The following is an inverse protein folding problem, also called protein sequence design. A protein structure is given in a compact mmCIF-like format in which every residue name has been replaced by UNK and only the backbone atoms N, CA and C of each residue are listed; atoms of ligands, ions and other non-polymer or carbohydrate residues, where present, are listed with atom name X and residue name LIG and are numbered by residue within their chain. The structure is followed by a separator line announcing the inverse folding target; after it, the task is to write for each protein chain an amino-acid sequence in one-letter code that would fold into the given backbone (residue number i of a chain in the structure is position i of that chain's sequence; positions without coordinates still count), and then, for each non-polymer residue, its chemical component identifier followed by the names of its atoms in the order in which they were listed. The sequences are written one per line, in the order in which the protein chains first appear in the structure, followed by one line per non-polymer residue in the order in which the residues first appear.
data_IF_378121679121
#
_entry.id   IF_378121679121
#
_cell.length_a   1.000
_cell.length_b   1.000
_cell.length_c   1.000
_cell.angle_alpha   90.00
_cell.angle_beta   90.00
_cell.angle_gamma   90.00
#
_symmetry.space_group_name_H-M   'P 1'
#
loop_
_entity.id
_entity.type
_entity.pdbx_description
1 polymer ?
#
# COMPACT_ATOMS: atom_id res chain seq x y z
N UNK A 1 67.33 7.13 8.03
CA UNK A 1 66.25 6.46 8.08
C UNK A 1 64.80 7.21 7.85
N UNK A 2 64.38 6.89 6.97
CA UNK A 2 62.88 7.95 6.32
C UNK A 2 62.31 7.28 5.48
N UNK A 3 60.77 6.97 5.76
CA UNK A 3 60.34 6.54 4.47
C UNK A 3 59.50 4.84 4.72
N UNK A 4 58.44 5.18 5.61
CA UNK A 4 57.07 4.39 5.49
C UNK A 4 55.82 4.89 6.36
N UNK A 5 55.91 5.88 5.82
CA UNK A 5 54.87 6.80 6.40
C UNK A 5 54.05 7.50 5.64
N UNK A 6 53.91 7.36 3.98
CA UNK A 6 53.18 7.94 3.03
C UNK A 6 52.22 6.70 1.89
N UNK A 7 52.10 5.28 2.71
CA UNK A 7 51.31 4.52 1.89
C UNK A 7 50.40 4.25 2.71
N UNK A 8 50.02 4.65 3.61
CA UNK A 8 48.43 4.69 4.52
C UNK A 8 47.89 5.42 4.38
N UNK A 9 47.78 7.19 4.12
CA UNK A 9 46.97 7.85 3.60
C UNK A 9 46.12 7.67 2.53
N UNK A 10 46.84 7.14 1.72
CA UNK A 10 46.35 7.38 0.26
C UNK A 10 45.01 6.20 0.03
N UNK A 11 45.16 4.84 0.32
CA UNK A 11 44.42 3.99 0.61
C UNK A 11 42.99 4.16 1.27
N UNK A 12 42.98 5.29 2.31
CA UNK A 12 41.68 5.23 3.05
C UNK A 12 40.71 6.45 2.05
N UNK A 13 41.70 7.00 1.10
CA UNK A 13 40.97 7.92 0.62
C UNK A 13 40.07 7.78 -0.57
N UNK A 14 40.73 6.26 -1.06
CA UNK A 14 39.91 5.78 -2.22
C UNK A 14 38.92 4.65 -2.02
N UNK A 15 39.08 4.01 -0.67
CA UNK A 15 37.87 3.76 0.23
C UNK A 15 36.57 4.49 0.21
N UNK A 16 36.50 6.06 0.47
CA UNK A 16 35.83 6.94 0.93
C UNK A 16 35.25 7.05 -0.95
N UNK A 17 35.80 7.10 -1.92
CA UNK A 17 35.04 7.11 -3.28
C UNK A 17 34.17 6.31 -3.84
N UNK A 18 34.23 4.95 -3.24
CA UNK A 18 33.39 4.10 -4.11
C UNK A 18 31.92 3.89 -3.88
N UNK A 19 31.11 4.82 -2.57
CA UNK A 19 30.29 5.28 -2.03
C UNK A 19 29.22 5.94 -2.30
N UNK A 20 29.14 6.21 -3.93
CA UNK A 20 28.29 7.21 -4.58
C UNK A 20 27.52 5.86 -5.36
N UNK A 21 26.33 5.30 -4.91
CA UNK A 21 25.54 4.75 -5.42
C UNK A 21 24.82 5.24 -6.20
N UNK A 22 24.67 5.36 -7.20
CA UNK A 22 23.47 5.98 -8.48
C UNK A 22 22.15 4.90 -7.88
N UNK A 23 21.07 6.21 -7.17
CA UNK A 23 19.91 6.28 -7.01
C UNK A 23 19.18 6.37 -7.82
N UNK A 24 18.76 5.37 -9.13
CA UNK A 24 17.91 5.60 -9.91
C UNK A 24 16.56 6.23 -9.49
N UNK A 25 16.45 7.55 -9.77
CA UNK A 25 14.80 8.29 -9.40
C UNK A 25 13.91 7.28 -10.23
N UNK A 26 13.53 6.48 -9.05
CA UNK A 26 12.11 6.29 -9.32
C UNK A 26 11.14 7.07 -9.06
N UNK A 27 10.89 7.91 -10.38
CA UNK A 27 9.65 9.15 -10.01
C UNK A 27 8.10 8.34 -9.66
N UNK A 28 7.88 8.68 -8.56
CA UNK A 28 6.52 8.04 -8.05
C UNK A 28 5.54 8.69 -9.32
N UNK A 29 5.09 8.21 -9.91
CA UNK A 29 3.78 8.65 -11.24
C UNK A 29 2.53 9.10 -10.01
N UNK A 30 2.57 9.22 -8.68
CA UNK A 30 1.27 9.75 -7.74
C UNK A 30 0.95 11.28 -8.07
N UNK A 31 0.08 11.50 -7.95
CA UNK A 31 -1.01 12.42 -7.82
C UNK A 31 -0.90 13.57 -8.52
N UNK A 32 -0.73 14.29 -9.36
CA UNK A 32 -0.75 15.27 -10.33
C UNK A 32 -2.28 15.17 -10.91
N UNK A 33 -2.89 14.32 -11.24
CA UNK A 33 -4.52 14.75 -11.07
C UNK A 33 -5.47 14.88 -10.30
N UNK A 34 -5.38 16.43 -9.63
CA UNK A 34 -6.82 16.38 -8.70
C UNK A 34 -8.20 15.76 -9.43
N UNK A 35 -8.59 15.38 -8.72
CA UNK A 35 -9.99 15.09 -8.43
C UNK A 35 -11.00 15.93 -9.99
N UNK A 36 -11.46 15.91 -11.13
CA UNK A 36 -12.21 16.25 -12.00
C UNK A 36 -13.49 15.92 -12.16
N UNK A 37 -13.28 15.82 -10.54
CA UNK A 37 -15.15 15.12 -10.47
C UNK A 37 -15.75 16.11 -8.98
N UNK A 38 -15.46 17.47 -8.58
CA UNK A 38 -16.19 17.85 -7.98
C UNK A 38 -16.35 19.62 -8.72
N UNK A 39 -17.35 19.01 -9.89
CA UNK A 39 -18.26 20.96 -10.20
C UNK A 39 -19.24 20.70 -9.95
N UNK A 40 -19.63 21.39 -8.37
CA UNK A 40 -20.85 22.11 -7.87
C UNK A 40 -20.64 22.48 -6.49
N UNK A 41 -19.95 22.88 -5.97
CA UNK A 41 -19.80 23.79 -4.54
C UNK A 41 -18.22 24.76 -4.50
N UNK A 42 -17.95 25.92 -5.60
CA UNK A 42 -17.27 26.60 -5.17
C UNK A 42 -16.68 27.51 -6.59
N UNK A 43 -17.88 28.69 -6.36
CA UNK A 43 -17.95 29.65 -7.21
C UNK A 43 -17.00 30.67 -6.72
N UNK A 44 -15.94 30.58 -6.13
CA UNK A 44 -14.75 31.53 -6.10
C UNK A 44 -13.46 31.20 -5.72
N UNK A 45 -12.77 31.53 -7.14
CA UNK A 45 -11.53 31.76 -7.65
C UNK A 45 -11.46 31.74 -8.75
N UNK A 46 -11.38 33.22 -9.56
CA UNK A 46 -10.69 33.86 -10.80
C UNK A 46 -9.93 35.29 -10.06
N UNK A 47 -8.60 34.42 -9.99
CA UNK A 47 -7.49 35.35 -10.28
C UNK A 47 -6.25 34.70 -9.72
N UNK A 48 -5.28 33.80 -10.36
CA UNK A 48 -3.71 33.81 -11.09
C UNK A 48 -3.73 33.34 -12.55
N UNK A 49 -3.25 34.07 -12.82
CA UNK A 49 -2.18 33.17 -14.15
C UNK A 49 -0.92 33.00 -13.35
N UNK A 50 0.24 32.66 -13.91
CA UNK A 50 1.68 32.52 -13.59
C UNK A 50 1.77 31.68 -12.52
N UNK A 51 2.18 30.42 -13.01
CA UNK A 51 3.90 30.00 -13.16
C UNK A 51 4.11 28.82 -13.34
N UNK A 52 4.74 28.48 -14.55
CA UNK A 52 5.05 27.42 -14.92
C UNK A 52 6.89 27.22 -14.32
N UNK A 53 6.77 26.91 -13.43
CA UNK A 53 8.21 26.30 -13.38
C UNK A 53 8.12 25.07 -12.40
N UNK A 54 8.77 23.94 -13.50
CA UNK A 54 8.38 22.19 -12.88
C UNK A 54 9.53 22.11 -11.84
N UNK A 55 10.02 22.95 -11.40
CA UNK A 55 11.53 22.00 -10.28
C UNK A 55 11.69 22.28 -8.86
N UNK A 56 10.17 22.17 -8.37
CA UNK A 56 10.12 21.83 -6.61
C UNK A 56 9.87 20.69 -6.30
N UNK A 57 10.80 19.38 -7.19
CA UNK A 57 10.34 18.09 -6.60
C UNK A 57 11.36 17.56 -5.58
N UNK A 58 11.84 18.97 -4.65
CA UNK A 58 12.40 18.42 -2.97
C UNK A 58 12.07 19.20 -1.90
N UNK A 59 10.86 19.66 -2.10
CA UNK A 59 10.68 20.20 -0.74
C UNK A 59 10.28 19.64 0.45
N UNK A 60 11.25 19.06 0.74
CA UNK A 60 11.10 18.10 2.06
C UNK A 60 9.94 18.69 2.88
N UNK A 61 9.21 17.38 2.78
CA UNK A 61 7.79 18.13 3.31
C UNK A 61 7.82 18.77 4.68
N UNK A 62 7.50 20.34 5.22
CA UNK A 62 7.41 21.26 5.89
C UNK A 62 6.75 20.37 6.92
N UNK A 63 6.24 19.64 6.99
CA UNK A 63 4.99 19.38 7.99
C UNK A 63 5.16 17.65 7.62
N UNK A 64 5.39 16.70 8.65
CA UNK A 64 5.44 14.97 8.93
C UNK A 64 4.05 14.82 8.63
N UNK A 65 4.00 13.75 7.85
CA UNK A 65 2.97 12.63 7.66
C UNK A 65 2.42 12.11 9.31
N UNK A 66 1.12 12.54 9.76
CA UNK A 66 0.69 12.01 11.07
C UNK A 66 0.14 10.87 11.21
N UNK A 67 -0.49 10.64 9.99
CA UNK A 67 -1.25 8.96 10.05
C UNK A 67 -0.75 8.10 9.15
N UNK A 68 0.25 8.46 7.95
CA UNK A 68 0.92 7.33 7.26
C UNK A 68 2.22 7.81 7.58
N UNK A 69 2.56 7.36 8.88
CA UNK A 69 3.89 8.30 9.59
C UNK A 69 4.88 6.89 9.11
N UNK A 70 4.64 6.13 8.60
CA UNK A 70 5.72 5.26 8.89
C UNK A 70 6.82 5.80 7.23
N UNK A 71 6.01 6.47 6.13
CA UNK A 71 6.55 7.52 5.31
C UNK A 71 7.39 8.97 5.32
N UNK A 72 7.54 8.74 6.61
CA UNK A 72 7.88 10.26 6.84
C UNK A 72 9.23 10.53 6.16
N UNK A 73 10.06 9.72 6.09
CA UNK A 73 11.15 9.88 5.71
C UNK A 73 11.54 10.23 4.30
N UNK A 74 10.59 9.21 3.00
CA UNK A 74 10.08 9.04 2.06
C UNK A 74 8.80 8.48 1.86
N UNK A 75 8.03 9.79 0.80
CA UNK A 75 6.58 9.26 0.57
C UNK A 75 6.19 9.77 -0.83
N UNK A 76 5.22 9.31 -1.40
CA UNK A 76 4.89 9.48 -2.61
C UNK A 76 3.77 10.77 -2.44
N UNK A 77 3.10 10.93 -0.34
CA UNK A 77 2.09 11.35 -0.93
C UNK A 77 2.40 12.68 0.12
N UNK A 78 1.49 13.95 0.00
CA UNK A 78 1.40 14.92 1.13
C UNK A 78 0.96 15.27 1.98
N UNK A 79 0.92 16.25 3.00
CA UNK A 79 0.29 16.12 4.39
C UNK A 79 -1.42 16.40 3.96
N UNK A 80 -1.59 17.13 2.90
CA UNK A 80 -3.01 17.18 2.65
C UNK A 80 -3.50 16.08 2.41
N UNK A 81 -3.18 14.94 1.84
CA UNK A 81 -3.44 13.51 0.96
C UNK A 81 -3.21 12.86 2.39
N UNK A 82 -2.16 12.80 3.34
CA UNK A 82 -2.54 12.30 5.12
C UNK A 82 -3.47 12.17 5.36
N UNK A 83 -4.03 13.49 5.73
CA UNK A 83 -5.15 14.10 6.23
C UNK A 83 -6.29 13.88 5.89
N UNK A 84 -6.52 13.87 4.34
CA UNK A 84 -8.06 13.07 3.77
C UNK A 84 -7.93 11.55 3.89
N UNK A 85 -7.25 10.68 3.66
CA UNK A 85 -6.67 9.12 3.98
C UNK A 85 -6.99 9.19 5.64
N UNK A 86 -6.47 9.94 6.51
CA UNK A 86 -6.53 9.80 7.69
C UNK A 86 -8.46 10.27 7.88
N UNK A 87 -9.13 10.73 7.50
CA UNK A 87 -10.52 11.16 7.96
C UNK A 87 -11.39 10.06 7.16
N UNK A 88 -11.02 9.43 5.82
CA UNK A 88 -11.90 8.59 5.22
C UNK A 88 -11.11 7.14 5.71
N UNK A 89 -10.45 6.90 6.65
CA UNK A 89 -10.31 5.68 7.61
C UNK A 89 -10.88 5.95 8.90
N UNK A 90 -11.20 7.13 9.40
CA UNK A 90 -11.91 7.32 10.68
C UNK A 90 -13.14 7.15 10.44
N UNK A 91 -13.83 7.93 9.57
CA UNK A 91 -15.25 7.51 9.05
C UNK A 91 -15.46 5.98 8.63
N UNK A 92 -14.61 5.17 8.45
CA UNK A 92 -14.54 3.62 8.34
C UNK A 92 -14.76 2.75 9.80
N UNK A 93 -14.20 3.29 10.47
CA UNK A 93 -13.76 2.74 11.91
C UNK A 93 -14.46 3.45 13.11
N UNK A 94 -15.29 4.26 12.96
CA UNK A 94 -15.72 4.97 14.13
C UNK A 94 -17.37 4.89 14.11
N UNK A 95 -17.96 3.35 14.23
CA UNK A 95 -18.86 2.82 14.89
C UNK A 95 -19.15 2.89 15.73
N UNK A 96 -18.70 3.70 16.62
CA UNK A 96 -19.42 3.99 18.04
C UNK A 96 -17.91 4.47 18.82
N UNK A 97 -18.15 5.38 20.09
CA UNK A 97 -17.42 5.19 21.09
C UNK A 97 -16.94 4.62 21.73
N UNK A 98 -17.45 3.42 22.46
CA UNK A 98 -17.03 2.39 22.57
C UNK A 98 -15.87 2.11 21.61
N UNK A 99 -16.26 1.64 20.20
CA UNK A 99 -15.28 1.05 19.39
C UNK A 99 -14.00 2.00 18.85
N UNK A 100 -14.07 2.97 19.16
CA UNK A 100 -13.39 4.42 18.71
C UNK A 100 -12.21 4.09 19.73
N UNK A 101 -12.07 3.50 20.69
CA UNK A 101 -11.31 3.36 22.05
C UNK A 101 -10.37 1.89 21.89
N UNK A 102 -10.87 1.03 21.38
CA UNK A 102 -10.66 -0.19 20.95
C UNK A 102 -9.46 -0.25 19.95
N UNK A 103 -8.01 -0.38 20.44
CA UNK A 103 -7.25 -0.76 19.20
C UNK A 103 -6.95 -2.08 19.02
N UNK A 104 -7.31 -2.62 18.31
CA UNK A 104 -7.25 -3.92 17.03
C UNK A 104 -6.19 -3.81 16.43
N UNK A 105 -5.36 -4.88 16.24
CA UNK A 105 -4.61 -5.14 15.31
C UNK A 105 -5.20 -4.95 14.36
N UNK A 106 -5.98 -5.57 13.68
CA UNK A 106 -6.57 -5.27 12.48
C UNK A 106 -6.63 -3.89 12.04
N UNK A 107 -7.00 -2.47 12.66
CA UNK A 107 -7.59 -1.83 12.06
C UNK A 107 -6.04 -0.94 11.91
N UNK A 108 -4.90 -1.45 12.51
CA UNK A 108 -3.28 -0.85 12.17
C UNK A 108 -3.64 -1.55 10.25
N UNK A 109 -3.87 -2.98 10.10
CA UNK A 109 -3.49 -3.51 9.38
C UNK A 109 -3.90 -2.88 8.25
N UNK A 110 -5.70 -2.20 8.70
CA UNK A 110 -6.25 -1.13 7.12
C UNK A 110 -6.03 -0.45 7.14
N UNK A 111 -5.02 0.41 7.98
CA UNK A 111 -4.04 1.73 8.11
C UNK A 111 -3.31 1.74 6.98
N UNK A 112 -2.10 0.41 6.67
CA UNK A 112 -1.10 0.15 5.81
C UNK A 112 -1.83 0.01 4.40
N UNK A 113 -3.22 -0.28 3.82
CA UNK A 113 -3.73 -0.54 2.84
C UNK A 113 -4.20 1.20 2.50
N UNK A 114 -5.03 1.86 3.38
CA UNK A 114 -5.59 3.27 3.36
C UNK A 114 -4.15 4.02 2.86
N UNK A 115 -2.98 4.01 3.61
CA UNK A 115 -1.67 4.68 3.29
C UNK A 115 -0.88 4.17 2.20
N UNK A 116 -1.36 3.29 1.11
CA UNK A 116 -0.77 2.31 -0.44
C UNK A 116 -0.27 3.57 -0.99
N UNK A 117 -0.89 4.70 -1.13
CA UNK A 117 -0.70 5.38 -2.11
C UNK A 117 0.76 6.93 -1.75
N UNK A 118 1.05 6.32 -0.16
CA UNK A 118 1.93 7.00 0.60
C UNK A 118 3.66 5.99 0.48
N UNK A 119 3.20 5.07 -0.22
CA UNK A 119 4.41 4.34 -0.35
C UNK A 119 5.24 4.75 -1.11
N UNK A 120 7.00 4.56 -0.81
CA UNK A 120 8.01 5.20 -1.83
C UNK A 120 8.15 3.70 -2.93
N UNK A 121 7.41 2.83 -2.52
CA UNK A 121 7.81 1.80 -3.45
C UNK A 121 6.70 1.49 -4.53
N UNK A 122 5.45 2.03 -4.23
CA UNK A 122 4.20 2.13 -4.59
C UNK A 122 4.22 1.94 -6.46
N UNK A 123 4.89 2.09 -7.50
CA UNK A 123 5.11 1.58 -8.72
C UNK A 123 5.90 0.71 -8.74
N UNK A 124 6.22 -0.51 -7.75
CA UNK A 124 6.87 -1.59 -8.20
C UNK A 124 5.81 -2.61 -7.58
N UNK A 125 4.56 -2.07 -6.98
CA UNK A 125 3.41 -2.97 -6.25
C UNK A 125 2.17 -2.72 -7.30
N UNK A 126 1.98 -0.85 -8.07
CA UNK A 126 1.07 -1.34 -8.81
C UNK A 126 1.50 -1.48 -10.41
N UNK A 127 1.14 -2.27 -10.89
CA UNK A 127 1.47 -3.13 -12.33
C UNK A 127 0.31 -4.14 -12.46
N UNK A 128 0.53 -4.94 -13.80
CA UNK A 128 -0.50 -5.51 -14.29
C UNK A 128 -0.74 -6.78 -13.38
N UNK A 129 -1.71 -7.28 -13.14
CA UNK A 129 -2.02 -8.70 -12.81
C UNK A 129 -1.03 -9.53 -12.79
N UNK A 130 -1.09 -10.72 -11.88
CA UNK A 130 -0.41 -12.01 -11.80
C UNK A 130 -1.02 -13.18 -11.96
N UNK A 131 -2.52 -12.99 -11.54
CA UNK A 131 -3.51 -13.50 -12.05
C UNK A 131 -4.13 -13.14 -12.84
N UNK A 132 -3.84 -12.57 -14.34
CA UNK A 132 -4.53 -12.43 -15.82
C UNK A 132 -6.12 -13.41 -15.63
N UNK A 133 -6.08 -14.37 -15.21
CA UNK A 133 -7.52 -15.44 -15.65
C UNK A 133 -8.35 -14.90 -14.30
N UNK A 134 -8.24 -14.48 -13.72
CA UNK A 134 -9.34 -13.72 -12.24
C UNK A 134 -9.49 -12.60 -12.99
N UNK A 135 -8.28 -11.58 -13.00
CA UNK A 135 -8.46 -10.12 -13.33
C UNK A 135 -8.29 -9.89 -14.24
N UNK A 136 -8.70 -8.39 -14.89
CA UNK A 136 -8.54 -8.29 -16.07
C UNK A 136 -7.04 -7.98 -16.67
N UNK A 137 -6.52 -8.60 -17.35
CA UNK A 137 -5.08 -8.42 -17.91
C UNK A 137 -4.94 -7.07 -18.87
N UNK A 138 -5.76 -6.32 -19.63
CA UNK A 138 -5.96 -4.55 -19.63
C UNK A 138 -5.80 -3.80 -18.62
N UNK A 139 -5.90 -4.17 -17.33
CA UNK A 139 -6.36 -3.20 -16.38
C UNK A 139 -4.75 -3.18 -15.17
N UNK A 140 -4.44 -2.21 -14.56
CA UNK A 140 -3.49 -2.35 -13.30
C UNK A 140 -3.93 -2.98 -12.03
N UNK A 141 -3.30 -3.59 -11.27
CA UNK A 141 -3.98 -4.02 -9.90
C UNK A 141 -2.98 -3.32 -8.91
N UNK A 142 -3.92 -2.96 -7.78
CA UNK A 142 -3.43 -3.18 -6.20
C UNK A 142 -2.81 -3.94 -5.67
N UNK A 143 -1.49 -4.23 -5.33
CA UNK A 143 -1.05 -5.80 -5.14
C UNK A 143 -0.49 -5.29 -3.44
N UNK A 144 -1.69 -6.08 -2.99
CA UNK A 144 -1.62 -6.03 -1.29
C UNK A 144 -1.21 -7.54 -0.94
N UNK A 145 0.13 -7.79 0.06
CA UNK A 145 0.62 -9.10 0.79
C UNK A 145 -0.21 -9.37 1.23
N UNK A 146 -0.78 -11.06 1.40
CA UNK A 146 -1.39 -11.72 1.72
C UNK A 146 -0.90 -11.61 3.77
N UNK A 147 0.23 -11.24 3.97
CA UNK A 147 0.67 -11.03 4.97
C UNK A 147 0.12 -10.23 5.66
N UNK A 148 -0.62 -8.49 5.06
CA UNK A 148 -1.26 -7.73 5.05
C UNK A 148 -2.47 -7.75 5.50
N UNK A 149 -3.27 -8.43 4.15
CA UNK A 149 -4.49 -8.75 4.15
C UNK A 149 -4.93 -9.45 4.89
N UNK A 150 -4.70 -10.85 5.44
CA UNK A 150 -5.09 -11.35 5.95
C UNK A 150 -5.80 -11.07 7.46
N UNK A 151 -4.49 -10.45 8.25
CA UNK A 151 -4.39 -9.39 9.47
C UNK A 151 -5.45 -8.43 9.28
N UNK A 152 -6.04 -7.65 8.43
CA UNK A 152 -7.14 -6.71 8.58
C UNK A 152 -8.32 -7.35 7.97
N UNK A 153 -9.09 -8.60 8.04
CA UNK A 153 -10.04 -9.76 7.36
C UNK A 153 -10.98 -9.16 7.99
N UNK A 154 -12.29 -9.26 7.35
CA UNK A 154 -13.68 -8.56 7.80
C UNK A 154 -14.14 -9.05 9.28
N UNK A 155 -14.00 -10.52 9.29
CA UNK A 155 -13.43 -11.24 10.88
C UNK A 155 -13.31 -10.60 12.02
N UNK A 156 -11.85 -10.23 11.34
CA UNK A 156 -11.20 -9.68 12.90
C UNK A 156 -11.57 -8.05 13.12
N UNK A 157 -12.51 -7.02 12.49
CA UNK A 157 -13.29 -6.18 13.00
C UNK A 157 -14.56 -6.24 13.38
N UNK A 158 -15.63 -7.26 13.35
CA UNK A 158 -16.26 -7.43 14.26
C UNK A 158 -16.69 -7.62 15.35
N UNK A 159 -15.93 -7.27 16.40
CA UNK A 159 -16.36 -7.21 17.53
C UNK A 159 -16.58 -5.39 17.80
N UNK A 160 -16.04 -4.31 16.90
CA UNK A 160 -16.39 -3.39 16.89
C UNK A 160 -17.66 -2.93 15.92
N UNK A 161 -17.48 -3.34 14.40
CA UNK A 161 -18.11 -3.42 13.70
C UNK A 161 -17.21 -2.26 13.18
N UNK A 162 -18.19 -1.92 11.61
CA UNK A 162 -17.49 -0.29 10.81
C UNK A 162 -18.53 0.32 10.56
N UNK A 163 -18.63 1.54 10.02
CA UNK A 163 -19.76 1.73 9.22
C UNK A 163 -18.92 2.52 8.22
N UNK A 164 -19.91 1.97 7.04
CA UNK A 164 -19.60 1.85 6.29
C UNK A 164 -20.74 3.32 5.42
N UNK A 165 -20.10 3.98 4.43
CA UNK A 165 -20.75 5.08 3.95
C UNK A 165 -21.37 4.65 2.56
N UNK A 166 -22.26 5.13 2.16
CA UNK A 166 -23.14 5.12 1.10
C UNK A 166 -22.02 5.58 -0.36
N UNK A 167 -21.28 6.28 0.22
CA UNK A 167 -19.94 7.03 -0.87
C UNK A 167 -18.92 7.56 -0.06
N UNK A 168 -17.79 7.05 -0.48
CA UNK A 168 -16.32 8.26 0.56
C UNK A 168 -16.40 9.92 0.17
N UNK A 169 -16.56 9.91 -1.24
CA UNK A 169 -16.43 10.87 -1.65
C UNK A 169 -17.80 11.68 -1.50
N UNK A 170 -19.29 11.78 -0.44
CA UNK A 170 -19.81 12.66 0.16
C UNK A 170 -19.89 12.30 1.47
N UNK A 171 -19.39 13.84 1.87
CA UNK A 171 -19.55 13.47 4.01
C UNK A 171 -21.10 13.15 4.59
N UNK A 172 -22.13 13.91 3.63
CA UNK A 172 -23.39 13.65 4.01
C UNK A 172 -24.24 12.10 3.77
N UNK A 173 -23.45 11.59 2.99
CA UNK A 173 -23.91 10.47 2.98
C UNK A 173 -24.64 9.42 3.98
N UNK A 174 -25.38 8.64 4.04
CA UNK A 174 -26.31 8.11 5.15
C UNK A 174 -24.64 6.42 5.52
N UNK A 175 -24.82 6.77 6.70
CA UNK A 175 -23.08 5.40 7.14
C UNK A 175 -24.16 4.27 7.80
N UNK A 176 -23.89 3.34 7.56
CA UNK A 176 -25.12 2.01 7.90
C UNK A 176 -23.50 1.49 8.76
N UNK A 177 -24.56 1.31 10.35
CA UNK A 177 -23.09 0.47 11.23
C UNK A 177 -23.41 -1.08 10.48
N UNK A 178 -22.50 -1.48 10.18
CA UNK A 178 -22.12 -2.84 9.60
C UNK A 178 -21.31 -4.29 10.40
N UNK A 179 -21.90 -5.61 10.56
CA UNK A 179 -20.80 -6.85 10.90
C UNK A 179 -20.09 -6.97 9.98
N UNK A 180 -18.96 -6.72 9.30
CA UNK A 180 -17.84 -6.75 8.51
C UNK A 180 -17.67 -8.04 8.05
N UNK A 181 -17.87 -9.00 8.86
CA UNK A 181 -17.75 -10.65 8.65
C UNK A 181 -19.18 -10.95 7.82
N UNK A 182 -20.16 -10.39 8.06
CA UNK A 182 -21.77 -10.63 7.79
C UNK A 182 -22.01 -10.20 6.15
N UNK A 183 -21.06 -9.13 5.77
CA UNK A 183 -21.21 -8.35 4.88
C UNK A 183 -20.38 -9.03 3.41
N UNK A 184 -19.04 -9.40 3.99
CA UNK A 184 -18.07 -10.04 3.46
C UNK A 184 -17.41 -11.36 3.88
N UNK A 185 -18.55 -12.27 3.39
CA UNK A 185 -18.75 -13.87 3.87
C UNK A 185 -17.70 -14.54 3.51
N UNK A 186 -16.90 -14.58 2.13
CA UNK A 186 -16.17 -15.29 1.52
C UNK A 186 -17.03 -16.33 0.80
N UNK A 187 -16.18 -16.90 -0.79
CA UNK A 187 -16.68 -17.70 -1.12
C UNK A 187 -16.23 -19.23 -1.13
N UNK A 188 -17.12 -20.24 -1.45
CA UNK A 188 -16.34 -21.14 -1.43
C UNK A 188 -15.13 -21.29 -2.53
N UNK A 189 -14.68 -21.88 -2.71
CA UNK A 189 -13.73 -22.38 -3.76
C UNK A 189 -14.80 -22.71 -5.24
N UNK A 190 -14.44 -22.34 -6.28
CA UNK A 190 -14.87 -22.56 -7.32
C UNK A 190 -16.39 -22.02 -7.33
N UNK A 191 -17.06 -20.56 -6.40
CA UNK A 191 -17.95 -20.04 -6.86
C UNK A 191 -17.17 -19.19 -7.19
N UNK A 192 -18.29 -17.62 -7.63
CA UNK A 192 -17.85 -16.62 -8.38
C UNK A 192 -18.30 -15.68 -7.59
N UNK A 193 -17.13 -14.59 -7.24
CA UNK A 193 -17.22 -13.41 -6.63
C UNK A 193 -17.67 -11.90 -7.48
N UNK A 194 -18.87 -11.89 -7.17
CA UNK A 194 -19.96 -11.06 -8.12
C UNK A 194 -20.11 -9.86 -6.93
N UNK A 195 -20.73 -8.47 -7.27
CA UNK A 195 -20.69 -7.32 -6.90
C UNK A 195 -22.08 -6.94 -8.06
N UNK A 196 -23.04 -6.64 -7.05
CA UNK A 196 -24.22 -5.74 -7.20
C UNK A 196 -23.97 -4.27 -7.88
N UNK A 197 -24.22 -3.93 -9.60
CA UNK A 197 -24.09 -2.77 -9.75
C UNK A 197 -25.06 -2.00 -8.85
N UNK A 198 -26.36 -2.60 -8.46
CA UNK A 198 -27.31 -1.26 -8.17
C UNK A 198 -27.08 -0.99 -7.00
N UNK A 199 -26.66 -1.42 -5.90
CA UNK A 199 -26.54 -2.00 -4.21
C UNK A 199 -24.85 -2.28 -4.55
N UNK A 200 -24.74 -1.83 -4.60
CA UNK A 200 -22.69 -2.38 -4.32
C UNK A 200 -22.44 -3.69 -3.54
N UNK A 201 -23.60 -4.79 -3.31
CA UNK A 201 -23.40 -5.90 -2.67
C UNK A 201 -23.00 -6.70 -3.13
N UNK A 202 -21.71 -7.05 -2.33
CA UNK A 202 -20.90 -8.73 -2.79
C UNK A 202 -21.49 -9.72 -2.71
N UNK A 203 -21.26 -10.58 -2.96
CA UNK A 203 -21.92 -12.28 -2.67
C UNK A 203 -20.93 -12.91 -3.86
N UNK A 204 -21.74 -14.56 -3.13
CA UNK A 204 -20.99 -15.41 -3.53
C UNK A 204 -22.39 -16.23 -4.98
N UNK A 205 -21.80 -16.53 -5.89
CA UNK A 205 -22.18 -17.18 -6.58
C UNK A 205 -21.76 -18.48 -7.04
N UNK A 206 -22.90 -19.67 -7.62
CA UNK A 206 -22.25 -21.10 -8.38
C UNK A 206 -22.50 -20.90 -9.71
N UNK A 207 -22.75 -20.14 -10.02
CA UNK A 207 -22.54 -19.57 -11.91
C UNK A 207 -21.73 -18.54 -12.41
N UNK A 208 -21.59 -18.00 -13.02
CA UNK A 208 -21.02 -16.70 -14.10
C UNK A 208 -22.34 -15.81 -13.23
N UNK A 209 -21.63 -14.41 -12.98
CA UNK A 209 -22.54 -13.04 -12.45
C UNK A 209 -22.97 -12.82 -13.49
N UNK A 210 -22.71 -12.74 -14.58
CA UNK A 210 -22.78 -11.09 -15.98
C UNK A 210 -22.58 -10.00 -15.95
N UNK A 211 -22.44 -9.61 -16.95
CA UNK A 211 -21.91 -8.14 -17.19
C UNK A 211 -22.24 -7.07 -15.85
N UNK A 212 -23.71 -7.04 -15.68
CA UNK A 212 -24.04 -6.12 -14.16
C UNK A 212 -23.99 -6.48 -13.17
N UNK A 213 -23.25 -7.98 -12.70
CA UNK A 213 -22.46 -8.38 -11.57
C UNK A 213 -21.32 -8.55 -11.29
N UNK A 214 -20.56 -8.45 -12.53
CA UNK A 214 -18.74 -8.45 -12.49
C UNK A 214 -17.97 -7.36 -12.23
N UNK A 215 -17.27 -7.32 -10.99
CA UNK A 215 -16.89 -6.14 -10.53
C UNK A 215 -15.72 -5.52 -11.64
N UNK A 216 -16.02 -4.47 -12.05
CA UNK A 216 -14.62 -3.92 -12.65
C UNK A 216 -13.40 -4.27 -12.71
N UNK A 217 -12.41 -4.59 -13.23
CA UNK A 217 -10.95 -5.40 -13.79
C UNK A 217 -11.06 -6.71 -13.04
N UNK A 218 -12.33 -7.58 -12.53
CA UNK A 218 -12.10 -9.10 -12.45
C UNK A 218 -13.18 -9.42 -14.16
N UNK A 219 -12.54 -10.89 -14.11
CA UNK A 219 -13.13 -11.95 -15.10
C UNK A 219 -13.93 -12.46 -14.66
N UNK A 220 -15.22 -12.55 -15.09
CA UNK A 220 -16.41 -13.57 -15.14
C UNK A 220 -15.82 -15.49 -14.41
N UNK A 221 -14.83 -15.45 -13.33
CA UNK A 221 -14.46 -16.64 -13.20
C UNK A 221 -14.51 -17.50 -11.95
N UNK A 222 -14.17 -18.47 -11.62
CA UNK A 222 -14.61 -19.05 -9.84
C UNK A 222 -13.44 -18.51 -9.65
N UNK A 223 -13.14 -18.31 -8.44
CA UNK A 223 -12.05 -17.95 -7.32
C UNK A 223 -11.59 -19.08 -7.07
N UNK A 224 -10.38 -19.02 -6.83
CA UNK A 224 -9.89 -19.95 -6.14
C UNK A 224 -9.23 -19.91 -4.68
N UNK A 225 -9.21 -20.38 -3.64
CA UNK A 225 -8.85 -20.41 -2.25
C UNK A 225 -7.43 -20.31 -1.87
N UNK A 226 -6.44 -20.96 -2.84
CA UNK A 226 -5.55 -20.78 -2.76
C UNK A 226 -4.22 -20.11 -3.06
N UNK A 227 -5.20 -19.08 -4.34
CA UNK A 227 -4.50 -17.52 -4.34
C UNK A 227 -5.36 -16.95 -3.59
N UNK A 228 -6.36 -17.14 -2.52
CA UNK A 228 -6.48 -16.02 -1.73
C UNK A 228 -8.22 -14.99 -2.57
N UNK A 229 -8.54 -15.64 -3.70
CA UNK A 229 -9.34 -14.67 -4.66
C UNK A 229 -10.82 -15.27 -3.93
N UNK A 230 -10.95 -16.42 -3.36
CA UNK A 230 -12.11 -16.76 -2.42
C UNK A 230 -12.37 -16.15 -1.31
N UNK A 231 -11.74 -15.62 -0.70
CA UNK A 231 -11.32 -14.71 0.69
C UNK A 231 -12.45 -13.64 0.72
N UNK A 232 -12.90 -12.92 2.15
CA UNK A 232 -14.03 -12.17 2.18
C UNK A 232 -13.16 -11.18 2.26
N UNK A 233 -11.71 -10.91 2.70
CA UNK A 233 -10.91 -9.62 2.21
C UNK A 233 -10.61 -9.83 1.02
N UNK A 234 -10.55 -10.33 0.11
CA UNK A 234 -10.42 -9.92 -1.60
C UNK A 234 -11.87 -8.90 -1.47
N UNK A 235 -12.88 -9.29 -1.20
CA UNK A 235 -14.40 -8.37 -1.24
C UNK A 235 -14.33 -7.09 -0.53
N UNK A 236 -13.51 -7.22 0.79
CA UNK A 236 -13.66 -6.20 1.54
C UNK A 236 -12.15 -5.23 0.77
N UNK A 237 -11.48 -5.58 0.33
CA UNK A 237 -10.38 -4.45 -0.45
C UNK A 237 -10.61 -3.98 -1.49
N UNK A 238 -12.44 -4.50 -2.46
CA UNK A 238 -12.34 -4.61 -3.88
C UNK A 238 -13.85 -3.34 -3.59
N UNK A 239 -13.86 -3.16 -2.17
CA UNK A 239 -15.25 -2.53 -1.84
C UNK A 239 -14.76 -1.20 -2.02
N UNK A 240 -15.26 -0.60 -2.83
CA UNK A 240 -14.54 1.27 -2.73
C UNK A 240 -16.04 1.81 -1.63
N UNK A 241 -16.15 1.10 -0.53
CA UNK A 241 -16.99 1.90 0.48
C UNK A 241 -15.94 1.58 1.87
N UNK A 242 -15.20 0.60 1.93
CA UNK A 242 -14.25 -0.77 2.88
C UNK A 242 -13.21 -0.23 3.27
N UNK A 243 -12.57 -1.26 2.67
CA UNK A 243 -10.38 -0.98 2.60
C UNK A 243 -9.99 -0.71 1.41
N UNK A 244 -10.85 -0.90 0.07
CA UNK A 244 -9.89 -0.61 -1.11
C UNK A 244 -8.99 1.16 -0.96
N UNK A 245 -8.00 1.08 -1.52
CA UNK A 245 -7.15 2.07 -0.69
C UNK A 245 -8.18 3.53 -1.57
N UNK A 246 -7.99 4.76 -0.88
CA UNK A 246 -8.92 5.55 -1.21
C UNK A 246 -8.44 6.46 -2.89
N UNK A 247 -7.06 6.28 -2.82
CA UNK A 247 -6.57 7.16 -4.54
C UNK A 247 -6.95 5.86 -5.37
N UNK A 248 -7.25 4.24 -5.44
CA UNK A 248 -7.09 3.55 -6.03
C UNK A 248 -8.23 2.97 -6.40
N UNK A 249 -9.45 3.85 -6.90
CA UNK A 249 -11.12 3.22 -6.08
C UNK A 249 -11.28 2.53 -7.78
N UNK A 250 -10.42 3.23 -8.81
CA UNK A 250 -10.82 2.63 -10.01
C UNK A 250 -9.90 1.11 -10.99
N UNK A 251 -9.18 0.91 -9.29
CA UNK A 251 -8.33 -0.49 -10.08
C UNK A 251 -8.69 -1.71 -9.13
N UNK A 252 -8.72 -2.69 -9.30
CA UNK A 252 -8.41 -4.09 -9.15
C UNK A 252 -7.53 -4.06 -7.72
N UNK A 253 -7.57 -4.57 -6.54
CA UNK A 253 -6.59 -4.82 -5.58
C UNK A 253 -6.53 -6.53 -5.81
N UNK A 254 -5.19 -7.28 -5.44
CA UNK A 254 -4.87 -8.35 -6.12
C UNK A 254 -3.97 -8.93 -4.53
N UNK A 255 -4.37 -9.59 -3.93
CA UNK A 255 -3.76 -9.83 -2.85
C UNK A 255 -2.60 -11.22 -3.14
N UNK A 256 -1.23 -10.95 -3.06
CA UNK A 256 -0.29 -11.88 -3.28
C UNK A 256 0.09 -12.77 -2.29
N UNK A 257 0.28 -13.66 -2.55
CA UNK A 257 1.45 -14.66 -1.65
C UNK A 257 2.35 -14.77 -1.74
N UNK A 258 3.45 -14.49 -1.86
CA UNK A 258 4.72 -13.83 -1.83
C UNK A 258 5.48 -15.52 -2.00
N UNK A 259 5.06 -16.42 -1.07
CA UNK A 259 5.95 -17.88 -1.22
C UNK A 259 5.47 -18.49 -2.62
N UNK A 260 4.26 -18.53 -2.33
CA UNK A 260 3.27 -18.93 -3.47
C UNK A 260 3.56 -18.34 -5.19
N UNK A 261 4.05 -17.28 -4.87
CA UNK A 261 4.73 -16.04 -6.69
C UNK A 261 6.03 -16.79 -6.80
N UNK A 262 6.87 -16.55 -5.72
CA UNK A 262 8.17 -17.21 -5.89
C UNK A 262 8.50 -18.32 -6.47
N UNK A 263 7.36 -19.03 -5.72
CA UNK A 263 7.22 -20.55 -6.16
C UNK A 263 6.95 -20.72 -7.97
N UNK A 264 5.91 -20.00 -7.98
CA UNK A 264 5.25 -19.82 -9.53
C UNK A 264 6.13 -19.09 -10.67
N UNK A 265 7.06 -18.24 -10.56
CA UNK A 265 7.81 -17.26 -11.52
C UNK A 265 9.14 -17.68 -10.89
N UNK A 266 9.49 -18.18 -9.99
CA UNK A 266 11.44 -18.14 -9.45
C UNK A 266 11.80 -16.82 -8.93
N UNK A 267 12.71 -17.36 -8.27
CA UNK A 267 13.65 -16.26 -7.39
C UNK A 267 13.55 -15.36 -8.47
N UNK A 268 14.42 -14.98 -9.50
CA UNK A 268 14.87 -14.17 -10.54
C UNK A 268 13.65 -13.09 -11.01
N UNK A 269 12.80 -14.07 -11.10
CA UNK A 269 11.42 -12.76 -11.64
C UNK A 269 10.58 -12.40 -10.53
N UNK A 270 10.45 -13.23 -9.82
CA UNK A 270 9.70 -12.96 -8.01
C UNK A 270 10.43 -11.57 -8.15
N UNK A 271 11.28 -11.60 -7.79
CA UNK A 271 12.22 -9.71 -7.16
C UNK A 271 11.63 -8.78 -8.05
N UNK A 272 10.57 -9.09 -8.81
CA UNK A 272 10.32 -7.77 -9.43
C UNK A 272 8.64 -8.00 -9.90
N UNK A 273 7.94 -9.42 -10.01
CA UNK A 273 6.74 -9.60 -9.99
C UNK A 273 6.29 -9.82 -8.81
N UNK A 274 6.48 -9.79 -7.97
CA UNK A 274 5.98 -10.54 -6.99
C UNK A 274 5.74 -9.31 -5.19
N UNK A 275 6.05 -8.39 -5.80
CA UNK A 275 6.40 -6.85 -4.85
C UNK A 275 4.68 -6.63 -4.85
N UNK A 276 4.73 -6.18 -3.60
CA UNK A 276 3.11 -6.09 -3.14
C UNK A 276 3.24 -5.16 -1.62
N UNK A 277 2.56 -4.41 -1.23
CA UNK A 277 2.31 -3.68 0.09
C UNK A 277 2.71 -4.58 1.17
N UNK A 278 3.88 -4.27 2.07
CA UNK A 278 4.02 -4.78 3.60
C UNK A 278 4.07 -4.26 4.29
N UNK A 279 3.62 -4.99 5.61
CA UNK A 279 3.50 -3.89 6.63
C UNK A 279 5.07 -3.47 6.77
N UNK A 280 4.53 -1.59 6.77
CA UNK A 280 5.86 -1.13 6.39
C UNK A 280 6.50 -0.47 7.82
N UNK A 281 6.06 -1.21 8.99
CA UNK A 281 6.44 -1.24 10.43
C UNK A 281 7.42 -1.85 10.78
N UNK A 282 7.78 -3.49 9.73
CA UNK A 282 8.44 -4.57 9.82
C UNK A 282 9.52 -4.53 8.95
N UNK A 283 9.80 -2.53 7.73
CA UNK A 283 11.08 -2.27 7.19
C UNK A 283 12.50 -2.43 7.97
N UNK A 284 13.26 -3.30 7.99
CA UNK A 284 14.67 -2.80 8.53
C UNK A 284 14.73 -1.50 8.80
N UNK A 285 14.81 -0.69 9.70
CA UNK A 285 14.85 0.07 10.12
C UNK A 285 16.43 0.30 9.62
N UNK A 286 16.82 1.39 8.70
CA UNK A 286 18.52 1.45 8.32
C UNK A 286 19.50 1.15 9.29
N UNK A 287 19.91 0.27 9.33
CA UNK A 287 20.95 0.25 11.10
C UNK A 287 21.72 1.54 10.72
N UNK A 288 21.68 2.57 11.51
CA UNK A 288 22.25 3.79 10.77
C UNK A 288 23.58 3.56 10.58
N UNK A 289 24.18 3.65 9.90
CA UNK A 289 25.53 3.60 9.14
C UNK A 289 26.48 3.16 10.02
N UNK A 290 26.63 4.41 11.06
CA UNK A 290 27.39 4.57 11.91
C UNK A 290 27.46 3.11 13.04
N UNK A 291 26.71 2.28 13.48
CA UNK A 291 26.94 1.10 13.86
C UNK A 291 27.94 0.22 13.06
N UNK A 292 27.08 -0.07 11.46
CA UNK A 292 28.05 -0.65 10.88
C UNK A 292 29.34 -0.43 10.95
N UNK A 293 29.70 0.78 10.09
CA UNK A 293 31.04 1.36 10.50
C UNK A 293 31.46 1.05 11.59
N UNK A 294 30.55 1.03 12.92
CA UNK A 294 31.47 0.89 14.18
C UNK A 294 31.82 -0.66 14.31
N UNK A 295 30.98 -1.81 14.32
CA UNK A 295 31.27 -3.12 13.98
C UNK A 295 32.89 -3.15 12.97
N UNK A 296 32.63 -2.40 12.50
CA UNK A 296 33.48 -2.60 11.15
C UNK A 296 34.94 -2.40 11.20
N UNK A 297 34.71 -1.29 12.46
CA UNK A 297 36.27 -0.67 13.04
C UNK A 297 36.53 -1.74 14.09
N UNK A 298 35.63 -2.29 15.03
CA UNK A 298 35.94 -3.43 15.82
C UNK A 298 36.52 -4.33 15.21
N UNK A 299 35.62 -4.86 14.37
CA UNK A 299 36.21 -6.18 13.96
C UNK A 299 37.86 -6.02 13.14
N UNK A 300 38.03 -5.17 12.46
CA UNK A 300 39.56 -4.88 11.74
C UNK A 300 40.94 -4.40 13.22
N UNK A 301 40.18 -3.91 14.81
CA UNK A 301 40.82 -4.13 15.54
C UNK A 301 41.11 -5.33 16.60
N UNK A 302 40.13 -6.16 16.19
CA UNK A 302 39.87 -7.45 17.17
C UNK A 302 41.30 -8.51 15.99
N UNK A 303 41.21 -8.54 14.43
CA UNK A 303 42.48 -9.06 13.52
C UNK A 303 43.79 -8.49 13.72
N UNK A 304 43.98 -7.25 14.36
CA UNK A 304 44.86 -6.65 14.54
C UNK A 304 46.18 -7.21 15.32
N UNK A 305 44.99 -7.89 16.63
CA UNK A 305 45.54 -8.01 18.42
C UNK A 305 46.26 -9.40 18.35
N UNK A 306 45.70 -10.31 17.37
CA UNK A 306 45.94 -11.87 17.69
C UNK A 306 47.09 -12.11 16.40
N UNK A 307 47.83 -11.06 16.22
CA UNK A 307 49.29 -10.74 15.33
C UNK A 307 50.74 -10.89 16.12
N UNK A 308 50.59 -11.25 18.09
CA UNK A 308 51.57 -11.05 19.00
C UNK A 308 51.30 -11.83 19.72
#
# INVERSE_FOLDING_TARGET
MCGMHVITASVLYLLLAVVVVDAEDGACECLQDLPRKASKCFKLQRLFPFLTDMSLMNLKNLQPLVFCNWYNTRSCCLPVHDADINAKFLALIEAGPACEKFQNAAKRFLSFAFCYGCDPEEPLHFTTPLDTHFFDASTKTVKICASVAMNMAPKLLSDCGLLLPDSRETICSPNAPVVPHKVWTGCKDQQHVCQDNTTSNWYCSDSECGEAHTPPGFNDVPCNASRHTCHGVLMFLNDNRAAKPPNYEEYPVEIVDEVLCREEYGEEEADTKCKCLHDPSSAERPIPSLIALAVGILMVIFSAVDIR
#
